data_IF_384579973647
#
_entry.id   IF_384579973647
#
_cell.length_a   1.000
_cell.length_b   1.000
_cell.length_c   1.000
_cell.angle_alpha   90.00
_cell.angle_beta   90.00
_cell.angle_gamma   90.00
#
_symmetry.space_group_name_H-M   'P 1'
#
loop_
_entity.id
_entity.type
_entity.pdbx_description
1 polymer ?
#
# COMPACT_ATOMS: atom_id res chain seq x y z
N UNK A 1 -2.97 -42.26 70.19
CA UNK A 1 -4.80 -41.49 70.48
C UNK A 1 -4.11 -39.88 69.02
N UNK A 2 -5.66 -39.40 68.67
CA UNK A 2 -5.86 -38.97 67.69
C UNK A 2 -5.25 -37.27 67.93
N UNK A 3 -5.93 -36.39 67.13
CA UNK A 3 -5.62 -36.13 65.64
C UNK A 3 -5.07 -34.82 64.67
N UNK A 4 -5.20 -35.00 63.36
CA UNK A 4 -5.25 -34.16 62.37
C UNK A 4 -4.40 -32.79 62.63
N UNK A 5 -4.03 -32.42 61.27
CA UNK A 5 -4.51 -30.61 60.76
C UNK A 5 -3.66 -31.20 59.27
N UNK A 6 -4.44 -31.12 58.53
CA UNK A 6 -4.10 -31.31 56.97
C UNK A 6 -4.33 -29.47 56.78
N UNK A 7 -3.65 -28.76 56.14
CA UNK A 7 -3.81 -27.76 55.40
C UNK A 7 -3.27 -27.72 54.10
N UNK A 8 -4.70 -27.12 53.98
CA UNK A 8 -4.80 -26.88 52.00
C UNK A 8 -4.09 -25.80 51.14
N UNK A 9 -3.28 -25.89 50.37
CA UNK A 9 -3.16 -24.18 50.10
C UNK A 9 -4.47 -23.56 49.23
N UNK A 10 -5.12 -22.49 49.28
CA UNK A 10 -5.57 -21.85 48.21
C UNK A 10 -5.46 -22.12 47.04
N UNK A 11 -6.53 -22.40 46.27
CA UNK A 11 -5.89 -22.04 44.58
C UNK A 11 -6.80 -20.93 44.03
N UNK A 12 -5.99 -19.82 43.66
CA UNK A 12 -6.32 -18.68 43.30
C UNK A 12 -7.34 -18.75 42.10
N UNK A 13 -8.28 -18.90 41.69
CA UNK A 13 -9.63 -18.46 40.48
C UNK A 13 -9.52 -17.21 40.05
N UNK A 14 -8.40 -17.29 38.82
CA UNK A 14 -8.58 -16.41 37.91
C UNK A 14 -9.89 -15.86 37.12
N UNK A 15 -10.58 -15.13 37.41
CA UNK A 15 -11.66 -14.05 36.89
C UNK A 15 -11.47 -13.72 35.28
N UNK A 16 -12.12 -14.65 34.30
CA UNK A 16 -11.61 -14.33 33.23
C UNK A 16 -12.51 -13.00 32.89
N UNK A 17 -12.36 -11.82 32.35
CA UNK A 17 -12.78 -10.83 32.47
C UNK A 17 -13.30 -11.06 30.95
N UNK A 18 -15.10 -10.66 30.54
CA UNK A 18 -15.61 -11.16 29.32
C UNK A 18 -14.78 -10.36 27.96
N UNK A 19 -14.60 -10.87 27.35
CA UNK A 19 -14.02 -10.67 25.69
C UNK A 19 -14.68 -9.42 25.06
N UNK A 20 -15.11 -8.34 24.82
CA UNK A 20 -15.49 -7.05 24.22
C UNK A 20 -15.60 -7.21 23.12
N UNK A 21 -16.88 -8.23 22.49
CA UNK A 21 -16.62 -8.15 21.21
C UNK A 21 -16.83 -7.24 20.11
N UNK A 22 -15.98 -7.09 19.51
CA UNK A 22 -15.83 -5.75 18.31
C UNK A 22 -17.14 -5.86 17.78
N UNK A 23 -18.07 -4.66 17.65
CA UNK A 23 -18.85 -3.89 16.80
C UNK A 23 -18.26 -4.25 15.40
N UNK A 24 -18.61 -4.63 14.32
CA UNK A 24 -18.19 -4.71 13.07
C UNK A 24 -18.22 -3.33 12.70
N UNK A 25 -17.48 -2.45 12.14
CA UNK A 25 -17.45 -1.10 11.17
C UNK A 25 -18.69 -1.51 10.15
N UNK A 26 -19.73 -0.44 10.08
CA UNK A 26 -20.29 -0.36 9.31
C UNK A 26 -20.09 -0.31 7.60
N UNK A 27 -20.08 -1.35 6.88
CA UNK A 27 -19.72 -1.39 5.35
C UNK A 27 -20.09 -0.39 5.01
N UNK A 28 -18.95 0.66 4.59
CA UNK A 28 -19.07 1.28 3.46
C UNK A 28 -20.36 1.53 2.62
N UNK A 29 -21.02 2.43 2.07
CA UNK A 29 -22.10 2.18 1.05
C UNK A 29 -21.33 1.45 -0.42
N UNK A 30 -21.87 0.62 -0.71
CA UNK A 30 -21.85 -0.16 -2.20
C UNK A 30 -21.82 0.41 -3.50
N UNK A 31 -20.99 1.61 -3.54
CA UNK A 31 -20.15 2.10 -4.57
C UNK A 31 -19.66 1.64 -5.37
N UNK A 32 -19.99 0.93 -6.58
CA UNK A 32 -19.27 0.24 -7.58
C UNK A 32 -17.62 0.56 -7.89
N UNK A 33 -17.03 -0.11 -7.75
CA UNK A 33 -15.80 0.12 -7.35
C UNK A 33 -15.29 0.52 -9.15
N UNK A 34 -14.00 1.86 -9.24
CA UNK A 34 -13.96 2.23 -10.36
C UNK A 34 -13.58 1.26 -11.30
N UNK A 35 -13.67 1.07 -12.60
CA UNK A 35 -12.52 0.35 -13.55
C UNK A 35 -11.01 1.24 -13.66
N UNK A 36 -9.99 0.23 -13.03
CA UNK A 36 -8.59 0.68 -13.46
C UNK A 36 -8.17 -0.90 -14.26
N UNK A 37 -7.13 -0.38 -15.25
CA UNK A 37 -6.30 -1.34 -15.98
C UNK A 37 -4.43 -1.05 -15.47
N UNK A 38 -4.03 -2.44 -15.00
CA UNK A 38 -2.31 -2.21 -15.06
C UNK A 38 -2.12 -2.81 -16.22
N UNK A 39 -0.70 -2.04 -16.29
CA UNK A 39 0.03 -2.29 -17.51
C UNK A 39 1.14 -2.19 -16.92
N UNK A 40 2.37 -3.17 -17.35
CA UNK A 40 4.06 -2.67 -17.60
C UNK A 40 4.09 -1.11 -18.20
N UNK A 41 4.92 -0.51 -17.20
CA UNK A 41 5.13 0.74 -17.77
C UNK A 41 6.10 0.92 -19.20
N UNK A 42 5.30 1.89 -20.09
CA UNK A 42 6.11 2.05 -21.27
C UNK A 42 7.24 2.86 -21.04
N UNK A 43 8.18 3.28 -22.37
CA UNK A 43 8.83 4.86 -21.80
C UNK A 43 7.97 5.44 -22.51
N UNK A 44 7.07 5.75 -22.58
CA UNK A 44 5.79 7.16 -23.18
C UNK A 44 5.49 7.32 -21.45
N UNK A 45 5.34 6.40 -20.53
CA UNK A 45 5.07 6.70 -19.44
C UNK A 45 5.77 7.15 -18.58
N UNK A 46 7.02 7.54 -19.01
CA UNK A 46 7.36 8.56 -17.99
C UNK A 46 7.05 9.64 -17.96
N UNK A 47 7.07 10.37 -19.56
CA UNK A 47 6.24 11.77 -19.46
C UNK A 47 4.86 11.63 -18.91
N UNK A 48 3.61 10.58 -18.89
CA UNK A 48 2.84 10.71 -18.35
C UNK A 48 3.00 10.51 -16.70
N UNK A 49 4.01 9.96 -16.32
CA UNK A 49 4.13 9.97 -14.71
C UNK A 49 4.84 11.47 -14.09
N UNK A 50 5.62 11.73 -15.44
CA UNK A 50 6.22 13.16 -15.20
C UNK A 50 5.09 14.32 -14.38
N UNK A 51 3.83 14.24 -15.66
CA UNK A 51 3.15 15.15 -15.91
C UNK A 51 2.49 15.13 -14.58
N UNK A 52 1.78 14.03 -14.22
CA UNK A 52 0.74 13.44 -13.37
C UNK A 52 1.30 14.01 -12.08
N UNK A 53 2.52 13.68 -12.14
CA UNK A 53 3.48 14.41 -10.11
C UNK A 53 4.14 15.29 -10.22
N UNK A 54 3.92 16.28 -11.29
CA UNK A 54 4.38 17.71 -10.96
C UNK A 54 3.53 18.48 -10.57
N UNK A 55 3.61 17.86 -9.77
CA UNK A 55 1.97 18.49 -8.40
C UNK A 55 2.47 19.05 -7.32
N UNK A 56 2.51 20.10 -6.53
CA UNK A 56 2.80 20.10 -5.28
C UNK A 56 2.79 19.12 -4.12
N UNK A 57 0.81 19.43 -4.80
CA UNK A 57 -0.02 18.35 -3.94
C UNK A 57 -0.16 16.96 -3.52
N UNK A 58 0.54 16.57 -4.75
CA UNK A 58 1.01 15.20 -5.12
C UNK A 58 2.59 14.86 -4.59
N UNK A 59 3.13 15.88 -4.48
CA UNK A 59 4.92 15.22 -4.30
C UNK A 59 4.95 15.87 -2.36
N UNK A 60 3.76 15.77 -1.95
CA UNK A 60 3.93 16.88 -0.33
C UNK A 60 4.66 15.81 0.18
N UNK A 61 4.04 14.56 0.01
CA UNK A 61 4.63 13.47 1.10
C UNK A 61 5.83 12.54 0.69
N UNK A 62 6.11 13.46 -0.85
CA UNK A 62 7.59 12.27 -1.42
C UNK A 62 8.29 13.62 -1.64
N UNK A 63 9.89 13.20 -1.96
CA UNK A 63 10.74 14.20 -1.83
C UNK A 63 10.68 15.98 -2.30
N UNK A 64 9.20 16.21 -1.77
CA UNK A 64 9.50 18.08 -2.10
C UNK A 64 9.17 18.86 -3.16
N UNK A 65 10.21 17.94 -3.87
CA UNK A 65 10.33 18.85 -5.25
C UNK A 65 10.05 17.68 -6.74
N UNK A 66 9.07 18.49 -7.75
CA UNK A 66 8.74 17.94 -8.95
C UNK A 66 10.14 17.41 -9.48
N UNK A 67 10.78 16.39 -9.94
CA UNK A 67 11.62 15.82 -10.41
C UNK A 67 11.50 16.13 -12.06
N UNK A 68 12.84 16.16 -12.28
CA UNK A 68 13.12 15.77 -13.69
C UNK A 68 12.58 14.74 -14.74
N UNK A 69 11.93 14.63 -16.04
CA UNK A 69 11.59 13.76 -16.65
C UNK A 69 12.49 13.06 -16.57
N UNK A 70 14.01 12.71 -16.65
CA UNK A 70 15.31 11.57 -16.57
C UNK A 70 14.94 10.42 -15.17
N UNK A 71 14.60 11.37 -14.23
CA UNK A 71 14.00 10.42 -12.68
C UNK A 71 12.67 9.43 -13.39
N UNK A 72 11.75 9.91 -14.26
CA UNK A 72 10.84 9.12 -14.29
C UNK A 72 11.11 7.77 -15.46
N UNK A 73 12.10 8.73 -15.99
CA UNK A 73 12.60 7.58 -17.60
C UNK A 73 13.17 6.41 -16.78
N UNK A 74 14.15 6.66 -15.98
CA UNK A 74 14.83 5.16 -15.30
C UNK A 74 14.05 4.47 -14.38
N UNK A 75 12.71 5.32 -13.74
CA UNK A 75 12.03 4.67 -13.24
C UNK A 75 11.07 3.75 -13.67
N UNK A 76 10.90 4.09 -14.65
CA UNK A 76 9.87 3.01 -15.66
C UNK A 76 10.62 2.04 -16.27
N UNK A 77 12.08 1.91 -16.63
CA UNK A 77 13.20 1.86 -17.02
C UNK A 77 13.28 0.31 -16.00
N UNK A 78 13.38 0.72 -14.61
CA UNK A 78 13.84 0.21 -13.65
C UNK A 78 12.70 -0.74 -13.55
N UNK A 79 11.09 -0.14 -13.53
CA UNK A 79 9.98 -1.39 -13.41
C UNK A 79 9.79 -2.15 -14.78
N UNK A 80 9.88 -2.19 -15.45
CA UNK A 80 10.02 -2.74 -16.73
C UNK A 80 11.34 -4.22 -16.33
N UNK A 81 12.26 -3.86 -15.92
CA UNK A 81 13.33 -5.29 -15.41
C UNK A 81 12.74 -5.67 -14.22
N UNK A 82 11.92 -4.70 -13.32
CA UNK A 82 11.04 -5.96 -11.84
C UNK A 82 10.25 -6.70 -12.77
N UNK A 83 9.33 -6.20 -13.36
CA UNK A 83 8.72 -7.34 -14.17
C UNK A 83 9.39 -8.06 -14.40
N UNK A 84 9.89 -8.24 -15.68
CA UNK A 84 10.46 -9.67 -16.50
C UNK A 84 11.63 -10.17 -15.44
N UNK A 85 12.52 -9.73 -14.26
CA UNK A 85 13.17 -10.82 -13.93
C UNK A 85 12.45 -11.18 -12.13
N UNK A 86 11.44 -10.39 -12.11
CA UNK A 86 10.57 -10.46 -10.44
C UNK A 86 9.56 -10.69 -10.64
N UNK A 87 8.65 -10.78 -12.19
CA UNK A 87 7.13 -11.03 -12.18
C UNK A 87 5.94 -9.92 -11.49
N UNK A 88 6.59 -9.04 -10.60
CA UNK A 88 5.82 -7.86 -10.53
C UNK A 88 6.55 -6.57 -10.56
N UNK A 89 5.95 -5.51 -10.04
CA UNK A 89 6.61 -4.10 -10.52
C UNK A 89 5.64 -3.05 -10.10
N UNK A 90 5.45 -1.63 -9.85
CA UNK A 90 4.88 -0.44 -10.00
C UNK A 90 4.25 -0.46 -11.55
N UNK A 91 2.88 -0.76 -11.78
CA UNK A 91 2.58 -0.83 -12.96
C UNK A 91 1.95 0.39 -13.24
N UNK A 92 1.96 0.91 -14.13
CA UNK A 92 1.07 2.26 -15.07
C UNK A 92 -0.50 1.97 -14.79
N UNK A 93 -1.26 2.50 -13.97
CA UNK A 93 -2.91 2.50 -13.73
C UNK A 93 -3.25 3.32 -15.01
N UNK A 94 -4.03 2.95 -15.47
CA UNK A 94 -4.60 3.32 -16.89
C UNK A 94 -6.43 3.55 -16.42
N UNK A 95 -7.39 5.09 -16.15
CA UNK A 95 -8.36 4.72 -16.26
C UNK A 95 -9.13 4.69 -17.44
N UNK A 96 -10.78 4.23 -17.43
CA UNK A 96 -11.02 4.25 -18.83
C UNK A 96 -11.87 5.77 -19.35
N UNK A 97 -12.03 6.06 -20.30
CA UNK A 97 -12.60 6.92 -21.21
C UNK A 97 -13.96 7.17 -20.86
N UNK A 98 -14.43 7.15 -19.32
CA UNK A 98 -15.94 6.60 -18.93
C UNK A 98 -16.23 5.84 -18.89
N UNK A 99 -17.75 5.01 -18.29
CA UNK A 99 -18.13 4.08 -18.26
C UNK A 99 -18.56 3.13 -19.21
N UNK A 100 -18.33 3.57 -20.15
CA UNK A 100 -18.72 3.16 -22.15
C UNK A 100 -17.75 3.32 -22.66
N UNK A 101 -16.76 3.69 -22.68
CA UNK A 101 -15.82 3.89 -23.79
C UNK A 101 -14.78 3.01 -24.64
N UNK A 102 -13.98 3.30 -25.03
CA UNK A 102 -12.64 2.01 -25.57
C UNK A 102 -11.45 2.51 -24.79
N UNK A 103 -11.06 1.46 -24.60
CA UNK A 103 -9.69 1.40 -23.42
C UNK A 103 -8.70 1.91 -23.73
N UNK A 104 -9.03 3.45 -24.51
CA UNK A 104 -7.87 4.67 -24.89
C UNK A 104 -6.95 4.72 -23.52
N UNK A 105 -7.84 4.66 -22.38
CA UNK A 105 -7.86 5.45 -21.29
C UNK A 105 -6.49 6.35 -20.69
N UNK A 106 -6.93 7.70 -19.91
CA UNK A 106 -6.02 7.90 -19.53
C UNK A 106 -5.06 7.56 -18.38
N UNK A 107 -4.18 7.80 -18.25
CA UNK A 107 -2.68 7.45 -17.48
C UNK A 107 -2.31 8.47 -15.86
N UNK A 108 -3.44 7.65 -15.33
CA UNK A 108 -3.78 8.24 -13.89
C UNK A 108 -2.47 8.22 -12.65
N UNK A 109 -1.51 7.37 -12.58
CA UNK A 109 -0.30 7.32 -12.02
C UNK A 109 -0.06 5.98 -12.43
N UNK A 110 0.27 5.37 -10.75
CA UNK A 110 1.13 3.90 -10.78
C UNK A 110 0.49 3.23 -9.40
N UNK A 111 0.39 1.99 -9.36
CA UNK A 111 0.27 1.17 -8.22
C UNK A 111 1.23 -0.12 -8.18
N UNK A 112 1.80 -0.88 -7.45
CA UNK A 112 1.90 -2.01 -7.62
C UNK A 112 3.50 -2.30 -6.36
N UNK A 113 4.13 -3.14 -6.77
CA UNK A 113 5.48 -3.94 -5.25
C UNK A 113 6.74 -3.65 -6.57
N UNK A 114 7.42 -3.55 -5.68
CA UNK A 114 9.17 -3.24 -5.92
C UNK A 114 9.79 -3.59 -4.73
N UNK A 115 10.77 -4.35 -5.07
CA UNK A 115 11.65 -4.06 -3.83
C UNK A 115 12.07 -2.80 -3.25
N UNK A 116 12.35 -3.28 -1.85
CA UNK A 116 12.47 -1.53 -0.98
C UNK A 116 13.85 -0.93 -1.74
N UNK A 117 13.59 0.27 -1.92
CA UNK A 117 15.10 0.28 -3.18
C UNK A 117 16.41 1.42 -1.79
N UNK A 118 15.29 1.33 -0.85
CA UNK A 118 16.38 2.23 -0.12
C UNK A 118 17.49 1.29 1.41
N UNK A 119 18.42 1.63 1.73
CA UNK A 119 19.43 1.36 2.59
C UNK A 119 18.81 1.87 4.04
N UNK A 120 17.59 1.73 4.29
CA UNK A 120 17.29 2.24 5.86
C UNK A 120 15.79 1.90 5.56
N UNK A 121 15.11 1.57 7.03
CA UNK A 121 13.69 0.56 6.91
C UNK A 121 13.68 -0.68 6.85
N UNK A 122 12.41 -0.94 6.28
CA UNK A 122 12.43 -2.57 5.94
C UNK A 122 12.83 -3.09 4.75
N UNK A 123 14.72 -2.90 4.94
CA UNK A 123 15.48 -3.74 3.67
C UNK A 123 15.48 -4.85 3.83
N UNK A 124 15.48 -5.04 2.53
CA UNK A 124 14.77 -6.76 1.99
C UNK A 124 13.82 -6.74 1.89
N UNK A 125 12.70 -6.20 2.12
CA UNK A 125 11.30 -6.08 2.01
C UNK A 125 10.67 -6.15 0.32
N UNK A 126 9.57 -6.61 0.42
CA UNK A 126 8.87 -6.24 -0.97
C UNK A 126 8.15 -4.96 -0.49
N UNK A 127 8.10 -3.69 -1.24
CA UNK A 127 7.18 -2.69 -0.80
C UNK A 127 5.90 -2.75 -2.18
N UNK A 128 4.61 -2.50 -1.42
CA UNK A 128 3.78 -2.20 -2.38
C UNK A 128 3.49 -0.56 -2.01
N UNK A 129 2.74 0.09 -3.69
CA UNK A 129 3.01 1.44 -3.12
C UNK A 129 2.25 2.28 -4.21
N UNK A 130 1.61 3.40 -4.08
CA UNK A 130 0.97 3.81 -4.71
C UNK A 130 0.69 5.50 -5.19
N UNK A 131 0.97 5.95 -6.56
CA UNK A 131 0.66 7.47 -6.55
C UNK A 131 -0.25 7.25 -7.84
N UNK A 132 -1.24 9.07 -7.27
CA UNK A 132 -2.00 8.95 -8.01
C UNK A 132 -1.72 10.64 -8.62
N UNK A 133 -2.66 10.88 -9.81
CA UNK A 133 -3.00 12.24 -10.03
C UNK A 133 -4.56 13.09 -9.23
N UNK A 134 -3.92 14.13 -8.97
CA UNK A 134 -4.82 15.07 -7.64
C UNK A 134 -6.37 14.62 -8.31
N UNK A 135 -6.69 14.64 -9.34
CA UNK A 135 -8.05 15.20 -9.70
C UNK A 135 -8.75 13.21 -9.58
N UNK A 136 -7.96 12.25 -9.43
CA UNK A 136 -8.04 10.94 -9.24
C UNK A 136 -8.33 10.17 -8.41
N UNK A 137 -8.11 10.92 -7.22
CA UNK A 137 -8.17 11.03 -5.16
C UNK A 137 -9.23 11.32 -5.28
N UNK A 138 -10.11 10.44 -4.06
CA UNK A 138 -11.10 10.02 -3.37
C UNK A 138 -12.47 9.14 -4.32
N UNK A 139 -11.58 8.71 -5.67
CA UNK A 139 -12.42 7.88 -6.38
C UNK A 139 -12.20 6.70 -6.08
N UNK A 140 -11.26 5.65 -5.10
CA UNK A 140 -11.32 4.29 -5.17
C UNK A 140 -10.61 3.78 -6.06
N UNK A 141 -9.45 4.41 -7.12
CA UNK A 141 -8.56 3.76 -8.06
C UNK A 141 -7.38 3.13 -7.40
N UNK A 142 -7.29 3.89 -6.38
CA UNK A 142 -6.01 3.15 -5.82
C UNK A 142 -5.89 2.37 -4.99
N UNK A 143 -6.99 1.91 -4.13
CA UNK A 143 -7.32 0.82 -3.39
C UNK A 143 -7.86 -0.34 -4.52
N UNK A 144 -8.35 -0.02 -5.45
CA UNK A 144 -8.73 -0.73 -6.56
C UNK A 144 -7.78 -1.94 -6.94
N UNK A 145 -6.63 -0.81 -7.84
CA UNK A 145 -5.64 -0.95 -8.33
C UNK A 145 -4.42 -1.84 -7.52
N UNK A 146 -4.70 -1.06 -6.85
CA UNK A 146 -3.99 -2.18 -5.53
C UNK A 146 -4.00 -3.77 -4.89
N UNK A 147 -5.48 -3.84 -5.22
CA UNK A 147 -5.67 -5.29 -4.80
C UNK A 147 -5.49 -5.90 -5.89
N UNK A 148 -5.80 -5.43 -7.59
CA UNK A 148 -5.12 -6.01 -8.77
C UNK A 148 -3.42 -6.35 -8.71
N UNK A 149 -2.94 -5.43 -8.56
CA UNK A 149 -1.82 -5.36 -8.30
C UNK A 149 -0.89 -6.28 -7.17
N UNK A 150 -1.68 -6.85 -6.18
CA UNK A 150 -1.40 -7.99 -5.00
C UNK A 150 -1.51 -9.32 -5.70
N UNK A 151 -2.58 -9.13 -6.40
CA UNK A 151 -3.18 -11.05 -7.25
C UNK A 151 -1.83 -11.09 -7.83
N UNK A 152 -1.36 -10.11 -8.97
CA UNK A 152 -0.52 -10.68 -9.70
C UNK A 152 0.70 -10.82 -9.06
N UNK A 153 1.05 -10.14 -7.89
CA UNK A 153 2.45 -10.48 -6.77
C UNK A 153 2.25 -11.53 -5.66
N UNK A 154 0.95 -11.86 -5.20
CA UNK A 154 0.70 -13.16 -4.88
C UNK A 154 1.17 -14.34 -6.06
N UNK A 155 0.84 -13.98 -7.01
CA UNK A 155 1.56 -15.34 -8.06
C UNK A 155 2.55 -15.50 -8.18
N UNK A 156 3.92 -14.38 -8.01
CA UNK A 156 5.16 -14.74 -8.27
C UNK A 156 5.57 -15.75 -6.75
N UNK A 157 5.18 -15.74 -5.59
CA UNK A 157 5.19 -16.82 -4.56
C UNK A 157 5.85 -15.62 -3.43
N UNK A 158 5.65 -14.06 -3.95
CA UNK A 158 5.61 -13.69 -2.30
C UNK A 158 4.82 -13.67 -1.43
N UNK A 159 5.21 -13.59 -0.22
CA UNK A 159 4.48 -14.05 0.66
C UNK A 159 3.99 -12.97 1.47
N UNK A 160 4.48 -12.31 1.90
CA UNK A 160 4.20 -10.96 1.94
C UNK A 160 4.74 -9.61 1.74
N UNK A 161 3.91 -8.27 2.04
CA UNK A 161 4.18 -7.03 1.28
C UNK A 161 4.22 -6.16 3.03
N UNK A 162 5.14 -4.82 2.25
CA UNK A 162 5.11 -3.91 3.59
C UNK A 162 4.50 -2.26 2.64
N UNK A 163 4.10 -1.28 3.01
CA UNK A 163 3.55 -0.47 2.70
C UNK A 163 4.41 0.54 3.88
N UNK A 164 5.57 1.37 3.16
CA UNK A 164 5.82 2.65 4.21
C UNK A 164 5.46 4.07 4.06
N UNK A 165 4.45 4.68 5.03
CA UNK A 165 3.13 5.47 4.63
C UNK A 165 4.03 6.85 5.95
N UNK A 166 3.78 8.26 5.48
CA UNK A 166 4.46 9.18 5.96
C UNK A 166 2.81 9.01 7.40
N UNK A 167 2.52 9.39 8.18
CA UNK A 167 2.17 9.54 9.47
C UNK A 167 0.74 10.67 9.52
N UNK A 168 0.94 11.69 8.69
CA UNK A 168 0.61 12.84 8.09
C UNK A 168 -0.38 12.36 6.83
N UNK A 169 -0.07 11.06 6.44
CA UNK A 169 -0.56 10.82 4.75
C UNK A 169 -2.17 10.11 4.86
N UNK A 170 -3.34 11.16 5.27
CA UNK A 170 -4.58 10.61 5.78
C UNK A 170 -5.29 9.48 4.43
N UNK A 171 -4.72 10.12 2.88
CA UNK A 171 -5.46 9.42 2.03
C UNK A 171 -4.32 7.97 1.62
N UNK A 172 -3.29 7.86 2.08
CA UNK A 172 -2.33 6.63 2.04
C UNK A 172 -2.92 5.59 3.11
N UNK A 173 -3.23 6.09 4.56
CA UNK A 173 -3.42 5.10 5.24
C UNK A 173 -4.26 4.97 5.63
N UNK A 174 -5.65 5.43 4.72
CA UNK A 174 -6.88 5.25 4.35
C UNK A 174 -6.75 4.06 3.15
N UNK A 175 -6.09 4.29 2.46
CA UNK A 175 -6.02 2.62 1.05
C UNK A 175 -5.45 1.93 2.15
N UNK A 176 -4.24 1.61 3.44
CA UNK A 176 -3.91 0.93 3.93
C UNK A 176 -5.01 0.01 4.91
N UNK A 177 -5.40 0.44 5.29
CA UNK A 177 -6.59 0.31 6.03
C UNK A 177 -7.43 -0.88 4.99
N UNK A 178 -7.86 -0.17 3.80
CA UNK A 178 -8.78 -0.70 2.84
C UNK A 178 -8.22 -2.32 2.25
N UNK A 179 -7.02 -2.03 2.16
CA UNK A 179 -6.37 -3.63 2.01
C UNK A 179 -6.45 -4.15 2.90
N UNK A 180 -6.45 -4.15 4.23
CA UNK A 180 -6.51 -4.98 5.23
C UNK A 180 -5.18 -5.05 5.90
N UNK A 181 -4.30 -4.13 5.66
CA UNK A 181 -2.76 -3.99 5.84
C UNK A 181 -2.90 -3.62 8.00
N UNK A 182 -1.90 -4.45 8.44
CA UNK A 182 -1.41 -4.26 9.77
C UNK A 182 -0.34 -3.45 10.22
N UNK A 183 -0.45 -2.65 10.63
CA UNK A 183 0.56 -1.53 11.45
C UNK A 183 1.45 -2.08 11.97
N UNK A 184 2.66 -2.84 11.69
CA UNK A 184 3.92 -3.42 12.20
C UNK A 184 4.97 -2.38 13.06
N UNK A 185 5.11 -1.50 12.24
CA UNK A 185 6.23 -0.30 13.26
C UNK A 185 5.78 1.05 12.95
N UNK A 186 6.53 1.92 13.52
CA UNK A 186 6.69 2.98 13.59
C UNK A 186 7.73 3.59 13.17
N UNK A 187 8.27 4.36 11.97
CA UNK A 187 9.80 4.61 11.37
C UNK A 187 10.26 6.30 11.53
N UNK A 188 11.36 6.41 11.65
CA UNK A 188 11.53 7.60 10.88
C UNK A 188 12.50 7.77 9.52
N UNK A 189 12.21 8.58 8.80
CA UNK A 189 13.04 9.10 7.42
C UNK A 189 14.44 9.60 7.75
N UNK A 190 15.69 9.21 7.09
CA UNK A 190 17.13 10.11 7.21
C UNK A 190 16.74 11.32 7.38
N UNK A 191 15.70 12.22 6.63
CA UNK A 191 15.29 13.63 6.58
C UNK A 191 13.88 13.87 7.98
N UNK A 192 14.16 12.95 8.83
CA UNK A 192 13.25 12.97 10.41
C UNK A 192 11.81 12.91 9.93
N UNK A 193 10.95 12.75 8.84
CA UNK A 193 9.91 12.55 8.53
C UNK A 193 9.77 10.99 9.30
N UNK A 194 8.34 11.05 9.98
CA UNK A 194 7.56 9.64 10.83
C UNK A 194 6.69 9.12 10.09
N UNK A 195 6.71 7.80 10.24
CA UNK A 195 5.54 7.56 9.43
C UNK A 195 5.46 6.10 10.15
N UNK A 196 4.49 4.92 9.14
CA UNK A 196 4.07 3.84 9.69
C UNK A 196 4.51 2.95 9.05
N UNK A 197 4.85 1.37 9.02
CA UNK A 197 5.22 0.42 8.34
C UNK A 197 3.98 -0.21 8.44
N UNK A 198 3.57 -0.69 6.91
CA UNK A 198 2.22 -1.50 7.85
C UNK A 198 2.86 -3.06 6.94
N UNK A 199 2.44 -4.07 7.25
CA UNK A 199 2.59 -5.63 6.64
C UNK A 199 0.88 -6.01 6.24
N UNK A 200 1.38 -6.85 5.09
CA UNK A 200 0.06 -7.71 4.42
C UNK A 200 0.47 -9.09 3.97
N UNK A 201 0.04 -10.18 4.70
CA UNK A 201 0.25 -11.80 3.89
C UNK A 201 -0.36 -12.03 2.98
N UNK A 202 0.15 -12.16 1.79
CA UNK A 202 -0.19 -12.77 0.69
C UNK A 202 -1.23 -14.32 0.71
#
# INVERSE_FOLDING_TARGET
MHPVATTATPSASVTSAPSRSAVPAPAAPDRPRPAVRLRVPTHEDAYHWHRVFDHPEVMEFHAGASAEVSVYEELTARQRRHHAELGFCLWTMVAPDGPDGPVTGEVIGFTGAQPWPHAWGPVGEVEIGWRLGRDHWGRGYATEAALAGLDEVRATGVRHVVAMVDARNARSLAVTERLGMERVETFATPSGRRGHCFRLEL
#
